data_IF_850247935093
#
_entry.id   IF_850247935093
#
_cell.length_a   1.000
_cell.length_b   1.000
_cell.length_c   1.000
_cell.angle_alpha   90.00
_cell.angle_beta   90.00
_cell.angle_gamma   90.00
#
_symmetry.space_group_name_H-M   'P 1'
#
loop_
_entity.id
_entity.type
_entity.pdbx_description
1 polymer ?
#
# COMPACT_ATOMS: atom_id res chain seq x y z
N UNK A 1 -50.88 -92.15 -35.07
CA UNK A 1 -50.35 -93.03 -34.99
C UNK A 1 -49.04 -93.22 -35.70
N UNK A 2 -47.92 -93.43 -34.58
CA UNK A 2 -46.77 -94.12 -34.59
C UNK A 2 -45.60 -93.79 -33.10
N UNK A 3 -45.60 -94.32 -32.40
CA UNK A 3 -43.98 -94.13 -31.35
C UNK A 3 -43.08 -94.56 -31.73
N UNK A 4 -41.71 -93.63 -31.51
CA UNK A 4 -40.78 -94.45 -31.18
C UNK A 4 -39.39 -93.60 -30.77
N UNK A 5 -38.91 -94.11 -29.78
CA UNK A 5 -38.56 -93.95 -28.37
C UNK A 5 -36.51 -93.93 -29.09
N UNK A 6 -35.95 -92.77 -28.21
CA UNK A 6 -34.62 -93.65 -27.52
C UNK A 6 -33.74 -92.44 -27.41
N UNK A 7 -32.97 -93.13 -26.09
CA UNK A 7 -31.87 -93.49 -25.50
C UNK A 7 -31.04 -91.88 -25.03
N UNK A 8 -31.14 -91.54 -24.28
CA UNK A 8 -30.12 -90.75 -22.84
C UNK A 8 -28.89 -91.39 -23.48
N UNK A 9 -28.16 -90.39 -24.01
CA UNK A 9 -26.84 -90.68 -23.43
C UNK A 9 -25.47 -89.57 -22.56
N UNK A 10 -25.53 -90.44 -21.23
CA UNK A 10 -24.65 -89.53 -20.41
C UNK A 10 -23.34 -89.04 -21.02
N UNK A 11 -22.92 -88.03 -21.21
CA UNK A 11 -21.87 -87.26 -21.33
C UNK A 11 -21.43 -86.71 -19.89
N UNK A 12 -20.24 -87.57 -19.12
CA UNK A 12 -19.52 -86.66 -17.81
C UNK A 12 -18.80 -85.87 -19.04
N UNK A 13 -18.75 -84.62 -18.23
CA UNK A 13 -17.92 -83.49 -18.69
C UNK A 13 -17.09 -82.87 -17.69
N UNK A 14 -15.98 -83.10 -17.52
CA UNK A 14 -15.23 -82.67 -16.15
C UNK A 14 -15.50 -81.41 -15.85
N UNK A 15 -15.51 -80.70 -14.98
CA UNK A 15 -15.64 -79.47 -14.53
C UNK A 15 -14.29 -78.78 -14.09
N UNK A 16 -13.18 -78.21 -14.95
CA UNK A 16 -12.22 -77.84 -14.84
C UNK A 16 -12.30 -76.47 -13.99
N UNK A 17 -11.97 -76.39 -12.52
CA UNK A 17 -11.59 -75.24 -11.81
C UNK A 17 -10.48 -74.59 -12.26
N UNK A 18 -10.84 -73.52 -13.08
CA UNK A 18 -10.07 -72.41 -13.29
C UNK A 18 -9.92 -71.47 -12.10
N UNK A 19 -8.76 -71.38 -11.39
CA UNK A 19 -8.64 -71.07 -10.12
C UNK A 19 -8.21 -69.50 -10.80
N UNK A 20 -9.32 -68.32 -10.28
CA UNK A 20 -9.11 -66.89 -10.41
C UNK A 20 -8.19 -66.72 -9.84
N UNK A 21 -7.05 -66.44 -9.93
CA UNK A 21 -5.69 -65.51 -9.03
C UNK A 21 -5.76 -64.52 -9.26
N UNK A 22 -6.75 -63.94 -8.07
CA UNK A 22 -6.82 -62.24 -8.30
C UNK A 22 -5.45 -61.75 -7.41
N UNK A 23 -4.22 -61.51 -9.04
CA UNK A 23 -2.97 -60.28 -8.31
C UNK A 23 -3.66 -59.26 -7.96
N UNK A 24 -3.24 -59.40 -6.62
CA UNK A 24 -3.12 -58.29 -6.00
C UNK A 24 -2.22 -56.94 -6.10
N UNK A 25 -2.55 -56.56 -7.02
CA UNK A 25 -2.01 -55.41 -7.23
C UNK A 25 -1.69 -53.92 -6.31
N UNK A 26 -0.38 -54.05 -6.33
CA UNK A 26 0.22 -53.28 -4.87
C UNK A 26 -0.25 -51.83 -5.01
N UNK A 27 -1.30 -51.38 -4.15
CA UNK A 27 -2.31 -50.52 -3.75
C UNK A 27 -0.75 -48.92 -2.95
N UNK A 28 0.18 -49.48 -3.38
CA UNK A 28 1.18 -48.67 -3.35
C UNK A 28 1.06 -47.14 -3.58
N UNK A 29 1.19 -48.14 -5.34
CA UNK A 29 1.44 -46.53 -6.15
C UNK A 29 -0.04 -45.30 -5.91
N UNK A 30 -0.98 -45.59 -5.82
CA UNK A 30 -1.81 -44.73 -5.21
C UNK A 30 -1.58 -44.21 -3.93
N UNK A 31 -1.51 -44.22 -3.09
CA UNK A 31 -0.83 -43.80 -1.66
C UNK A 31 0.12 -42.96 -1.63
N UNK A 32 1.26 -42.96 -2.38
CA UNK A 32 1.82 -42.33 -2.76
C UNK A 32 2.16 -41.15 -4.13
N UNK A 33 0.96 -41.17 -4.56
CA UNK A 33 0.41 -40.19 -5.25
C UNK A 33 -0.07 -39.06 -4.89
N UNK A 34 -1.28 -39.50 -3.77
CA UNK A 34 -2.08 -38.88 -3.11
C UNK A 34 -0.92 -38.09 -2.06
N UNK A 35 -0.20 -38.49 -1.31
CA UNK A 35 0.99 -37.97 -0.61
C UNK A 35 1.77 -36.57 -1.22
N UNK A 36 2.22 -37.02 -2.50
CA UNK A 36 2.28 -35.85 -3.49
C UNK A 36 1.80 -34.81 -3.97
N UNK A 37 0.53 -35.13 -3.99
CA UNK A 37 -0.88 -34.20 -4.20
C UNK A 37 -1.52 -33.39 -3.23
N UNK A 38 -1.12 -33.79 -2.13
CA UNK A 38 -1.41 -33.46 -0.60
C UNK A 38 0.26 -32.09 -0.63
N UNK A 39 1.11 -32.61 -0.71
CA UNK A 39 2.08 -31.50 -0.75
C UNK A 39 1.87 -30.61 -1.68
N UNK A 40 1.87 -31.11 -2.90
CA UNK A 40 1.46 -29.87 -3.98
C UNK A 40 0.47 -28.65 -3.48
N UNK A 41 -0.62 -29.39 -3.17
CA UNK A 41 -1.41 -28.46 -2.35
C UNK A 41 -1.29 -27.46 -1.60
N UNK A 42 -0.46 -28.08 -0.50
CA UNK A 42 -0.77 -27.42 1.03
C UNK A 42 0.77 -26.40 0.52
N UNK A 43 1.79 -26.54 -0.37
CA UNK A 43 2.59 -25.52 -1.25
C UNK A 43 1.99 -24.35 -2.03
N UNK A 44 1.05 -24.79 -2.69
CA UNK A 44 -0.17 -23.78 -3.49
C UNK A 44 -1.24 -22.88 -2.71
N UNK A 45 -1.20 -23.39 -1.21
CA UNK A 45 -2.54 -22.53 -0.58
C UNK A 45 -1.58 -21.86 0.35
N UNK A 46 -0.06 -21.98 0.68
CA UNK A 46 0.81 -21.40 1.50
C UNK A 46 1.49 -19.99 0.57
N UNK A 47 1.42 -20.72 -0.60
CA UNK A 47 1.77 -19.66 -1.56
C UNK A 47 0.41 -18.28 -1.76
N UNK A 48 -0.38 -18.57 -1.57
CA UNK A 48 -1.99 -18.03 -2.49
C UNK A 48 -2.25 -17.18 -0.77
N UNK A 49 -2.27 -18.00 -0.17
CA UNK A 49 -2.27 -16.96 1.86
C UNK A 49 -1.51 -16.06 1.52
N UNK A 50 0.21 -16.05 1.40
CA UNK A 50 1.41 -15.25 1.42
C UNK A 50 0.52 -14.21 0.31
N UNK A 51 0.58 -14.62 -1.05
CA UNK A 51 -0.07 -13.69 -2.29
C UNK A 51 -1.27 -12.56 -1.94
N UNK A 52 -2.32 -13.28 -0.84
CA UNK A 52 -3.66 -12.53 0.05
C UNK A 52 -3.34 -11.35 0.63
N UNK A 53 -2.23 -11.83 1.88
CA UNK A 53 -2.00 -11.10 3.10
C UNK A 53 -1.11 -9.70 2.54
N UNK A 54 0.09 -9.91 1.09
CA UNK A 54 0.53 -8.98 0.39
C UNK A 54 -0.54 -7.80 -0.22
N UNK A 55 -1.77 -8.60 -1.17
CA UNK A 55 -2.51 -7.37 -1.32
C UNK A 55 -3.62 -6.86 0.00
N UNK A 56 -3.62 -7.63 1.12
CA UNK A 56 -4.26 -6.91 2.30
C UNK A 56 -3.08 -5.99 2.76
N UNK A 57 -2.27 -5.91 2.87
CA UNK A 57 -1.22 -4.89 3.36
C UNK A 57 -1.04 -4.08 2.22
N UNK A 58 -1.19 -4.47 0.88
CA UNK A 58 -1.08 -2.65 0.14
C UNK A 58 -2.83 -2.01 0.80
N UNK A 59 -3.99 -2.79 0.81
CA UNK A 59 -5.22 -2.07 1.27
C UNK A 59 -5.19 -1.01 2.77
N UNK A 60 -4.09 -1.93 3.52
CA UNK A 60 -4.15 -1.18 4.76
C UNK A 60 -3.41 -0.63 4.58
N UNK A 61 -2.11 -0.34 3.59
CA UNK A 61 -1.39 1.03 3.50
C UNK A 61 -2.19 2.30 3.14
N UNK A 62 -3.45 1.55 2.06
CA UNK A 62 -3.88 2.40 1.23
C UNK A 62 -4.81 3.62 2.30
N UNK A 63 -5.47 2.83 3.44
CA UNK A 63 -6.34 3.16 4.50
C UNK A 63 -6.03 3.89 5.39
N UNK A 64 -4.83 3.55 5.79
CA UNK A 64 -3.76 4.68 6.32
C UNK A 64 -3.25 5.80 5.83
N UNK A 65 -3.10 5.89 4.36
CA UNK A 65 -2.62 7.28 3.55
C UNK A 65 -3.86 8.02 3.50
N UNK A 66 -5.15 7.52 2.73
CA UNK A 66 -6.55 8.06 2.92
C UNK A 66 -6.57 8.62 4.44
N UNK A 67 -6.40 8.14 5.35
CA UNK A 67 -6.95 8.86 6.90
C UNK A 67 -6.06 9.83 7.25
N UNK A 68 -5.13 9.84 6.72
CA UNK A 68 -4.17 11.07 7.07
C UNK A 68 -4.73 11.90 6.25
N UNK A 69 -5.01 11.89 5.31
CA UNK A 69 -5.77 13.07 4.25
C UNK A 69 -6.82 14.03 5.33
N UNK A 70 -7.54 12.59 5.68
CA UNK A 70 -8.61 13.34 6.08
C UNK A 70 -9.08 13.72 7.88
N UNK A 71 -7.80 12.99 8.55
CA UNK A 71 -7.60 13.73 9.80
C UNK A 71 -7.20 15.27 9.71
N UNK A 72 -6.20 15.67 8.42
CA UNK A 72 -5.67 16.60 8.31
C UNK A 72 -6.77 17.55 8.05
N UNK A 73 -7.81 17.66 7.44
CA UNK A 73 -8.98 18.18 6.62
C UNK A 73 -9.82 18.44 8.06
N UNK A 74 -9.77 18.08 8.80
CA UNK A 74 -10.63 18.26 10.21
C UNK A 74 -9.90 18.35 11.36
N UNK A 75 -8.73 18.84 11.36
CA UNK A 75 -7.71 19.27 12.60
C UNK A 75 -7.97 18.21 13.78
N UNK A 76 -7.07 17.19 13.11
CA UNK A 76 -7.45 15.95 14.17
C UNK A 76 -5.90 15.58 13.97
N UNK A 77 -5.19 16.12 14.77
CA UNK A 77 -3.53 16.17 14.43
C UNK A 77 -3.27 15.39 15.14
N UNK A 78 -3.55 14.83 16.43
CA UNK A 78 -3.03 13.97 17.14
C UNK A 78 -3.10 12.17 16.18
N UNK A 79 -4.22 12.28 15.64
CA UNK A 79 -5.18 11.00 14.88
C UNK A 79 -3.94 10.89 13.74
N UNK A 80 -3.88 11.87 13.14
CA UNK A 80 -2.49 12.20 11.90
C UNK A 80 -1.15 11.73 12.41
N UNK A 81 -1.05 12.07 13.79
CA UNK A 81 0.27 11.94 13.98
C UNK A 81 0.56 10.73 14.48
N UNK A 82 -0.36 10.14 14.99
CA UNK A 82 -0.50 8.57 15.38
C UNK A 82 -0.03 7.54 14.32
N UNK A 83 -0.34 7.80 13.37
CA UNK A 83 0.01 6.96 12.17
C UNK A 83 1.37 7.22 11.70
N UNK A 84 2.30 7.27 12.64
CA UNK A 84 3.57 7.72 11.98
C UNK A 84 4.37 6.34 13.12
N UNK A 85 5.65 5.84 12.79
CA UNK A 85 6.39 5.45 13.30
C UNK A 85 6.72 6.27 14.43
N UNK A 86 7.24 5.73 15.64
CA UNK A 86 7.88 6.68 16.42
C UNK A 86 9.20 7.30 16.55
N UNK A 87 10.23 6.44 15.35
CA UNK A 87 11.20 7.28 15.17
C UNK A 87 11.01 7.16 13.41
N UNK A 88 9.94 7.44 13.18
CA UNK A 88 9.35 8.44 11.81
C UNK A 88 10.10 9.85 11.88
N UNK A 89 10.34 10.17 10.29
CA UNK A 89 10.60 10.94 9.42
C UNK A 89 10.00 11.93 8.63
N UNK A 90 9.65 13.13 8.46
CA UNK A 90 9.02 13.80 7.90
C UNK A 90 10.23 15.01 6.71
N UNK A 91 10.10 14.86 5.64
CA UNK A 91 10.57 16.52 4.73
C UNK A 91 9.39 16.90 4.11
N UNK A 92 9.59 18.11 4.29
CA UNK A 92 8.21 18.77 3.58
C UNK A 92 9.03 19.92 2.67
N UNK A 93 9.02 19.62 1.41
CA UNK A 93 9.70 20.61 0.32
C UNK A 93 11.35 20.43 0.47
N UNK A 94 11.42 22.00 1.15
CA UNK A 94 13.00 22.72 1.37
C UNK A 94 12.92 23.22 2.54
N UNK A 95 11.91 22.59 3.34
CA UNK A 95 12.35 22.95 4.95
C UNK A 95 13.10 21.87 5.34
N UNK A 96 13.12 20.95 5.17
CA UNK A 96 14.09 19.99 5.78
C UNK A 96 13.53 18.84 6.48
N UNK A 97 14.39 17.80 7.14
CA UNK A 97 13.82 16.86 7.99
C UNK A 97 13.68 16.87 9.08
N UNK A 98 12.44 16.80 9.55
CA UNK A 98 12.16 16.28 11.03
C UNK A 98 11.47 15.39 11.69
N UNK A 99 12.16 14.75 12.80
CA UNK A 99 12.98 13.51 13.06
C UNK A 99 11.77 13.07 14.87
N UNK A 100 11.07 11.71 14.35
CA UNK A 100 10.03 11.35 15.68
C UNK A 100 8.53 12.59 15.85
N UNK A 101 7.71 11.42 16.03
CA UNK A 101 6.80 11.53 16.12
C UNK A 101 6.03 12.88 16.76
N UNK A 102 6.59 12.96 18.11
CA UNK A 102 6.55 14.15 18.36
C UNK A 102 6.67 15.53 17.92
N UNK A 103 7.69 15.37 17.48
CA UNK A 103 8.30 16.54 16.41
C UNK A 103 7.39 16.50 15.40
N UNK A 104 6.65 15.64 14.59
CA UNK A 104 6.00 15.55 13.70
C UNK A 104 4.44 15.80 13.86
N UNK A 105 4.04 15.33 15.21
CA UNK A 105 2.83 16.36 16.05
C UNK A 105 2.84 17.37 15.86
N UNK A 106 3.94 18.37 16.21
CA UNK A 106 4.39 19.72 16.19
C UNK A 106 4.49 20.13 14.99
N UNK A 107 4.70 19.58 13.67
CA UNK A 107 4.81 20.35 12.34
C UNK A 107 3.42 19.94 11.91
N UNK A 108 2.39 18.75 11.89
CA UNK A 108 1.18 18.89 11.33
C UNK A 108 0.40 20.09 12.00
N UNK A 109 0.49 20.60 13.29
CA UNK A 109 -0.31 21.23 14.17
C UNK A 109 0.16 22.63 13.41
N UNK A 110 1.76 22.81 13.07
CA UNK A 110 2.49 24.20 12.55
C UNK A 110 1.85 24.39 11.38
N UNK A 111 1.57 23.29 10.47
CA UNK A 111 1.28 23.52 8.90
C UNK A 111 -0.38 23.57 8.40
N UNK A 112 -1.51 23.35 9.72
CA UNK A 112 -2.49 22.92 10.27
C UNK A 112 -3.39 24.64 10.56
N UNK A 113 -2.40 25.36 10.79
CA UNK A 113 -2.45 27.04 11.16
C UNK A 113 -2.52 27.03 12.70
N UNK A 114 -1.80 26.32 13.97
CA UNK A 114 -1.11 26.27 15.02
C UNK A 114 -2.01 25.84 15.66
N UNK A 115 -3.46 26.01 15.79
CA UNK A 115 -4.27 26.05 16.94
C UNK A 115 -3.95 24.08 16.76
N UNK A 116 -3.90 23.96 18.21
CA UNK A 116 -3.58 22.50 18.95
C UNK A 116 -4.81 21.76 18.85
N UNK A 117 -5.61 22.11 18.77
CA UNK A 117 -7.26 21.72 19.53
C UNK A 117 -7.73 21.01 18.70
N UNK A 118 -8.70 19.66 18.69
CA UNK A 118 -9.28 19.38 17.47
C UNK A 118 -10.28 20.47 17.05
N UNK A 119 -10.17 20.15 15.43
CA UNK A 119 -10.89 20.44 14.73
C UNK A 119 -10.74 21.91 14.25
N UNK A 120 -11.20 22.38 12.88
CA UNK A 120 -10.66 23.62 12.24
C UNK A 120 -11.33 25.05 12.87
N UNK A 121 -10.23 25.92 13.13
CA UNK A 121 -11.75 27.21 13.72
C UNK A 121 -12.40 27.50 12.50
N UNK A 122 -13.05 28.31 12.81
CA UNK A 122 -14.55 28.71 11.49
C UNK A 122 -13.72 29.47 10.78
N UNK A 123 -14.14 29.02 9.71
CA UNK A 123 -14.21 29.72 8.24
C UNK A 123 -12.90 29.26 8.09
N UNK A 124 -11.94 27.78 8.69
CA UNK A 124 -10.83 27.47 7.69
C UNK A 124 -11.51 26.41 6.78
N UNK A 125 -10.48 25.83 5.92
CA UNK A 125 -10.82 24.76 4.76
C UNK A 125 -9.42 24.43 4.36
N UNK A 126 -9.37 22.97 4.61
CA UNK A 126 -8.49 22.00 4.69
C UNK A 126 -8.98 20.99 3.70
N UNK A 127 -8.34 20.34 2.26
CA UNK A 127 -8.79 19.63 2.03
C UNK A 127 -7.67 18.97 1.49
N UNK A 128 -7.04 17.82 1.84
CA UNK A 128 -5.86 17.11 1.45
C UNK A 128 -6.00 15.40 0.75
N UNK A 129 -6.08 15.54 -0.79
CA UNK A 129 -6.78 14.14 -1.59
C UNK A 129 -5.36 13.77 -1.68
N UNK A 130 -5.27 12.47 -1.04
CA UNK A 130 -4.65 11.32 -1.56
C UNK A 130 -5.06 10.70 -2.68
N UNK A 131 -4.39 10.82 -3.69
CA UNK A 131 -5.04 10.06 -5.09
C UNK A 131 -3.60 9.21 -5.97
N UNK A 132 -3.70 8.25 -7.03
CA UNK A 132 -2.82 7.65 -7.58
C UNK A 132 -1.78 6.90 -7.16
N UNK A 133 -2.28 5.83 -5.94
CA UNK A 133 -0.78 5.69 -5.45
C UNK A 133 -0.88 4.15 -6.11
N UNK A 134 0.80 3.87 -5.67
CA UNK A 134 1.59 2.83 -6.41
C UNK A 134 2.20 2.08 -5.05
N UNK A 135 1.57 1.07 -4.93
CA UNK A 135 2.10 0.62 -3.50
C UNK A 135 2.99 -1.03 -3.67
N UNK A 136 3.87 -1.02 -3.26
CA UNK A 136 4.97 -2.10 -3.14
C UNK A 136 5.32 -2.30 -1.67
N UNK A 137 4.73 -3.42 -1.18
CA UNK A 137 4.89 -4.44 -0.26
C UNK A 137 5.98 -5.56 -0.36
N UNK A 138 7.09 -5.10 0.75
CA UNK A 138 8.21 -6.16 0.19
C UNK A 138 8.22 -7.28 0.27
N UNK A 139 8.49 -8.63 0.01
CA UNK A 139 8.26 -10.01 0.44
C UNK A 139 8.05 -10.54 1.77
N UNK A 140 8.53 -9.94 2.53
CA UNK A 140 8.47 -10.46 3.79
C UNK A 140 7.05 -10.12 4.51
N UNK A 141 6.62 -8.94 3.77
CA UNK A 141 5.49 -8.05 4.28
C UNK A 141 5.87 -7.50 5.61
N UNK A 142 7.01 -6.70 5.25
CA UNK A 142 7.25 -5.86 6.79
C UNK A 142 7.85 -4.56 6.55
N UNK A 143 7.90 -4.50 4.81
CA UNK A 143 8.02 -3.15 4.56
C UNK A 143 7.45 -2.71 4.07
N UNK A 144 7.16 -1.46 3.10
CA UNK A 144 6.30 -1.51 1.84
C UNK A 144 7.08 0.26 1.31
N UNK A 145 6.86 0.70 0.14
CA UNK A 145 6.83 1.89 -0.33
C UNK A 145 6.00 2.39 -1.23
N UNK A 146 5.33 3.40 -1.34
CA UNK A 146 4.10 4.25 -1.75
C UNK A 146 4.46 5.05 -2.60
N UNK A 147 4.12 5.91 -3.68
CA UNK A 147 4.08 6.85 -4.20
C UNK A 147 2.74 7.23 -4.16
N UNK A 148 2.43 8.62 -3.74
CA UNK A 148 1.26 9.50 -4.03
C UNK A 148 0.98 10.38 -4.39
N UNK A 149 -0.42 11.18 -4.87
CA UNK A 149 -0.13 12.31 -5.42
C UNK A 149 -1.19 13.05 -4.32
N UNK A 150 -0.60 14.17 -3.94
CA UNK A 150 -1.16 14.96 -3.43
C UNK A 150 -2.10 16.52 -4.31
N UNK A 151 -3.44 16.79 -4.22
CA UNK A 151 -3.73 18.03 -4.47
C UNK A 151 -4.91 18.35 -3.41
N UNK A 152 -4.54 19.21 -3.08
CA UNK A 152 -5.60 20.19 -1.91
C UNK A 152 -6.03 21.49 -2.00
N UNK A 153 -6.98 22.13 -1.53
CA UNK A 153 -7.43 23.29 -1.45
C UNK A 153 -7.64 23.69 0.15
N UNK A 154 -6.51 24.78 0.05
CA UNK A 154 -6.83 25.21 1.33
C UNK A 154 -7.45 26.57 1.70
N UNK A 155 -7.97 27.04 2.30
CA UNK A 155 -8.50 28.49 2.58
C UNK A 155 -9.09 29.17 4.00
N UNK A 156 -9.49 29.83 4.25
CA UNK A 156 -9.89 30.83 5.11
C UNK A 156 -10.88 31.64 4.71
N UNK A 157 -11.96 31.53 4.90
CA UNK A 157 -13.35 32.39 4.73
C UNK A 157 -12.78 34.33 4.80
N UNK A 158 -13.69 34.54 3.53
CA UNK A 158 -12.91 35.72 3.36
C UNK A 158 -11.46 36.37 3.40
N UNK A 159 -10.67 35.52 3.79
CA UNK A 159 -8.98 35.79 3.90
C UNK A 159 -8.42 35.78 2.59
N UNK A 160 -8.77 34.44 2.26
CA UNK A 160 -7.62 33.67 0.78
C UNK A 160 -8.42 32.18 0.79
N UNK A 161 -8.13 31.66 -0.62
CA UNK A 161 -8.12 30.38 -1.21
C UNK A 161 -7.16 30.43 -2.00
N UNK A 162 -6.45 29.05 -1.69
CA UNK A 162 -5.29 28.09 -2.62
C UNK A 162 -5.23 26.71 -3.00
N UNK A 163 -4.13 26.41 -4.25
CA UNK A 163 -4.26 25.52 -4.68
C UNK A 163 -2.66 24.98 -4.21
N UNK A 164 -2.97 23.45 -3.33
CA UNK A 164 -1.29 23.18 -3.41
C UNK A 164 -1.68 21.59 -4.68
N UNK A 165 -0.81 21.23 -4.84
CA UNK A 165 -0.03 19.85 -5.45
C UNK A 165 1.06 19.54 -4.91
N UNK A 166 1.46 18.14 -4.76
CA UNK A 166 2.68 17.33 -4.15
C UNK A 166 2.65 15.87 -4.74
N UNK A 167 3.76 15.38 -4.62
CA UNK A 167 4.27 13.59 -4.23
C UNK A 167 4.71 13.43 -3.37
N UNK A 168 4.04 12.52 -2.84
CA UNK A 168 4.57 11.67 -1.48
C UNK A 168 5.68 10.61 -2.24
N UNK A 169 6.10 10.45 -1.79
CA UNK A 169 7.68 8.96 -1.72
C UNK A 169 7.98 8.65 -0.32
N UNK A 170 6.93 8.09 0.00
CA UNK A 170 7.05 7.05 1.59
C UNK A 170 7.00 5.41 1.26
N UNK A 171 7.94 6.10 2.67
CA UNK A 171 8.14 4.24 3.67
C UNK A 171 6.92 4.04 4.42
N UNK A 172 7.27 2.58 4.44
CA UNK A 172 5.82 1.92 5.82
C UNK A 172 6.74 1.13 6.41
N UNK A 173 6.42 0.75 7.98
CA UNK A 173 6.79 -0.38 8.60
C UNK A 173 5.45 -1.03 9.22
N UNK A 174 5.93 -2.37 9.63
CA UNK A 174 4.44 -3.15 10.28
C UNK A 174 5.12 -2.66 11.46
N UNK A 175 4.76 -2.72 12.46
CA UNK A 175 5.51 -2.64 13.68
C UNK A 175 4.02 -3.33 14.35
N UNK A 176 4.55 -4.67 15.40
CA UNK A 176 3.00 -5.41 16.05
C UNK A 176 2.07 -5.78 15.26
N UNK A 177 2.38 -5.55 13.89
CA UNK A 177 1.50 -6.13 13.17
C UNK A 177 0.43 -4.78 12.26
N UNK A 178 0.83 -3.79 13.21
CA UNK A 178 0.34 -2.66 12.43
C UNK A 178 1.10 -1.74 11.25
N UNK A 179 0.39 -1.53 10.03
CA UNK A 179 1.40 -0.88 9.85
C UNK A 179 1.30 0.69 10.13
N UNK A 180 2.59 1.70 10.03
CA UNK A 180 2.77 2.64 9.98
C UNK A 180 3.52 3.28 9.12
N UNK A 181 3.76 5.08 8.84
CA UNK A 181 4.20 5.80 8.13
C UNK A 181 5.65 5.70 8.50
N UNK A 182 6.61 5.50 8.19
CA UNK A 182 8.13 5.14 8.51
C UNK A 182 9.00 6.73 7.85
N UNK A 183 8.88 6.70 6.89
CA UNK A 183 9.17 7.71 6.07
C UNK A 183 8.28 8.76 5.26
N UNK A 184 8.07 9.83 5.53
CA UNK A 184 7.04 10.92 4.26
C UNK A 184 7.93 11.91 3.93
N UNK A 185 8.13 11.78 2.60
CA UNK A 185 8.87 13.16 1.43
C UNK A 185 7.92 13.48 0.81
N UNK A 186 7.95 14.43 0.89
CA UNK A 186 6.47 15.54 0.59
C UNK A 186 7.59 16.16 -0.91
N UNK A 187 7.50 15.95 -2.12
CA UNK A 187 7.92 16.92 -2.81
C UNK A 187 6.93 17.66 -3.54
N UNK A 188 6.15 18.90 -2.93
CA UNK A 188 6.09 20.18 -3.29
C UNK A 188 5.76 20.35 -5.02
N UNK A 189 4.89 20.76 -5.73
CA UNK A 189 4.61 20.56 -7.14
C UNK A 189 4.58 22.34 -6.79
N UNK A 190 3.65 22.46 -6.13
CA UNK A 190 3.34 23.92 -6.11
C UNK A 190 2.07 24.09 -5.42
N UNK A 191 2.39 25.95 -4.30
CA UNK A 191 1.61 26.44 -3.64
C UNK A 191 0.91 27.33 -4.81
N UNK A 192 -0.81 27.73 -4.97
CA UNK A 192 -0.84 29.37 -5.81
C UNK A 192 -1.72 29.76 -5.15
N UNK A 193 -2.55 30.64 -5.49
CA UNK A 193 -3.54 30.82 -5.20
C UNK A 193 -4.71 30.75 -5.98
N UNK A 194 -5.54 30.78 -5.10
CA UNK A 194 -7.03 30.24 -6.03
C UNK A 194 -7.34 31.01 -7.41
N UNK A 195 -7.27 32.52 -6.76
CA UNK A 195 -7.31 33.55 -7.86
C UNK A 195 -5.67 33.66 -8.62
N UNK A 196 -6.00 33.45 -10.34
CA UNK A 196 -4.92 33.61 -11.54
C UNK A 196 -4.28 31.81 -11.27
N UNK A 197 -4.24 31.34 -10.21
CA UNK A 197 -4.34 29.88 -10.47
C UNK A 197 -2.34 29.83 -10.09
N UNK A 198 -1.90 28.51 -10.70
CA UNK A 198 -0.85 28.06 -10.85
C UNK A 198 0.26 28.79 -12.30
N UNK A 199 -0.48 29.32 -13.36
CA UNK A 199 -0.36 30.99 -14.05
C UNK A 199 0.32 31.47 -13.72
N UNK A 200 0.27 32.04 -12.27
CA UNK A 200 0.50 33.55 -11.97
C UNK A 200 1.91 32.94 -11.07
N UNK A 201 2.19 31.72 -10.79
CA UNK A 201 3.59 31.66 -10.32
C UNK A 201 4.81 32.42 -11.01
N UNK A 202 5.46 32.94 -9.94
CA UNK A 202 7.21 33.26 -10.61
C UNK A 202 8.03 32.02 -10.29
N UNK A 203 8.68 31.72 -10.81
CA UNK A 203 10.13 31.03 -10.15
C UNK A 203 10.45 31.34 -9.04
N UNK A 204 10.94 30.33 -8.52
CA UNK A 204 11.65 30.63 -6.84
C UNK A 204 13.27 30.61 -7.08
N UNK A 205 13.60 32.05 -6.27
CA UNK A 205 14.78 32.39 -6.37
C UNK A 205 15.46 31.99 -5.08
N UNK A 206 16.50 31.33 -4.45
CA UNK A 206 17.46 30.74 -3.59
C UNK A 206 16.55 29.91 -2.64
N UNK A 207 16.57 30.08 -1.68
CA UNK A 207 15.77 29.07 -0.39
C UNK A 207 14.29 29.38 -0.55
N UNK A 208 13.23 28.45 -0.78
CA UNK A 208 11.87 28.54 -0.41
C UNK A 208 11.85 27.68 0.62
N UNK A 209 11.98 27.45 2.05
CA UNK A 209 11.44 27.20 3.03
C UNK A 209 10.24 28.26 3.49
N UNK A 210 9.41 27.37 3.89
CA UNK A 210 8.01 27.71 4.24
C UNK A 210 8.55 28.91 5.72
N UNK A 211 6.90 29.47 6.00
CA UNK A 211 7.14 30.06 7.23
C UNK A 211 6.95 29.10 8.39
N UNK A 212 6.72 28.23 8.26
CA UNK A 212 6.70 26.69 9.54
C UNK A 212 8.19 26.84 9.80
N UNK A 213 8.87 26.63 8.81
CA UNK A 213 10.18 26.04 8.47
C UNK A 213 10.91 27.35 9.35
N UNK A 214 10.86 28.55 9.19
CA UNK A 214 11.42 29.80 9.69
C UNK A 214 11.01 29.69 11.50
N UNK A 215 9.75 29.81 11.59
CA UNK A 215 9.50 29.55 12.99
C UNK A 215 9.76 28.07 13.86
N UNK A 216 10.08 26.71 13.01
CA UNK A 216 9.90 25.50 13.75
C UNK A 216 10.93 24.73 12.44
N UNK A 217 12.53 25.59 13.17
CA UNK A 217 13.63 25.08 11.74
C UNK A 217 13.74 22.96 11.99
N UNK A 218 14.13 22.43 10.76
CA UNK A 218 14.37 21.15 10.75
C UNK A 218 15.11 21.00 11.59
N UNK A 219 15.20 19.26 12.07
CA UNK A 219 16.78 18.71 12.45
C UNK A 219 17.53 18.26 11.40
N UNK A 220 17.45 18.36 10.30
CA UNK A 220 18.29 17.89 9.39
C UNK A 220 18.08 18.95 8.00
N UNK A 221 19.37 18.99 7.12
CA UNK A 221 18.57 19.74 5.75
C UNK A 221 17.86 18.94 4.89
N UNK A 222 17.33 19.57 3.84
CA UNK A 222 16.42 18.46 2.80
C UNK A 222 17.87 17.48 2.24
N UNK A 223 16.85 16.45 2.26
CA UNK A 223 17.95 15.21 1.56
C UNK A 223 17.75 15.58 -0.37
N UNK A 224 16.99 16.43 -0.85
CA UNK A 224 17.25 16.50 -2.24
C UNK A 224 16.72 17.94 -2.54
N UNK A 225 17.64 18.29 -3.73
CA UNK A 225 17.29 19.94 -3.51
C UNK A 225 17.24 19.69 -5.14
N UNK A 226 16.16 20.43 -5.05
CA UNK A 226 15.07 21.09 -6.36
C UNK A 226 14.19 22.18 -6.30
N UNK A 227 13.27 22.83 -7.39
CA UNK A 227 12.87 24.15 -7.21
C UNK A 227 11.23 23.54 -7.70
N UNK A 228 10.09 23.83 -7.05
CA UNK A 228 8.45 23.89 -7.94
C UNK A 228 7.90 24.28 -8.54
N UNK A 229 7.32 24.21 -9.13
CA UNK A 229 6.56 24.69 -10.59
C UNK A 229 6.71 26.14 -10.44
N UNK A 230 7.27 26.83 -11.31
CA UNK A 230 7.47 26.56 -12.94
C UNK A 230 8.78 25.63 -13.28
N UNK A 231 9.73 25.59 -12.82
CA UNK A 231 10.81 24.29 -12.38
C UNK A 231 10.05 22.75 -12.41
N UNK A 232 10.06 22.00 -13.25
CA UNK A 232 9.93 20.44 -13.30
C UNK A 232 10.90 19.10 -12.91
N UNK A 233 10.28 19.13 -11.86
CA UNK A 233 10.90 17.84 -10.84
C UNK A 233 10.32 16.93 -10.79
N UNK A 234 10.94 15.91 -11.45
CA UNK A 234 10.23 14.11 -10.75
C UNK A 234 10.76 13.84 -9.83
N UNK A 235 10.22 13.47 -8.72
CA UNK A 235 11.15 12.66 -7.63
C UNK A 235 11.38 11.44 -8.02
N UNK A 236 12.37 10.65 -8.27
CA UNK A 236 13.05 9.34 -8.27
C UNK A 236 11.43 8.33 -8.06
N UNK A 237 11.41 7.19 -9.17
CA UNK A 237 10.22 6.21 -8.62
C UNK A 237 10.62 5.23 -8.02
N UNK A 238 10.44 4.67 -7.25
CA UNK A 238 10.76 3.50 -6.22
C UNK A 238 10.22 2.11 -6.90
N UNK A 239 9.83 2.19 -8.14
CA UNK A 239 9.35 1.34 -9.14
C UNK A 239 9.90 0.86 -10.05
N UNK A 240 9.71 -0.16 -10.73
CA UNK A 240 10.21 0.05 -12.23
C UNK A 240 8.49 -0.33 -12.80
N UNK A 241 8.96 0.53 -14.61
CA UNK A 241 7.74 0.18 -15.42
C UNK A 241 7.27 -0.96 -15.22
N UNK A 242 5.67 -1.42 -14.99
CA UNK A 242 4.86 -2.51 -14.89
C UNK A 242 4.52 -3.74 -15.66
N UNK A 243 5.13 -3.45 -16.93
CA UNK A 243 5.15 -3.78 -18.25
C UNK A 243 6.38 -4.15 -18.65
N UNK A 244 7.57 -3.36 -19.17
CA UNK A 244 8.83 -3.58 -19.65
C UNK A 244 9.64 -4.25 -18.14
N UNK A 245 9.79 -3.90 -17.10
CA UNK A 245 10.39 -4.08 -15.82
C UNK A 245 11.45 -3.42 -15.96
N UNK A 246 12.18 -2.42 -16.79
CA UNK A 246 12.73 -1.53 -16.40
C UNK A 246 13.05 0.13 -15.90
#
# INVERSE_FOLDING_TARGET
MNKSRTRRMYWMSGVALAGLVLAAMPVAGAKADDASRIAALKAKIARLSKEAELIDDANKISNLQMAYGYYLDRGYWDEAADLFAADATVEMGDDGVYVGQDRIRKLIIAYGGGNPGPGLPYGQYNHHMQLQPVINVAPDGMTAKARWREFALLGQFHKYAKWAAGIFENTYVKDNGVWKIKTMHYYQTFVAPYKGGWASLKPVSGDWKSDVAKEMPADGSPTTNYKPFPDIYVPPFHYKNPVTGK
#
